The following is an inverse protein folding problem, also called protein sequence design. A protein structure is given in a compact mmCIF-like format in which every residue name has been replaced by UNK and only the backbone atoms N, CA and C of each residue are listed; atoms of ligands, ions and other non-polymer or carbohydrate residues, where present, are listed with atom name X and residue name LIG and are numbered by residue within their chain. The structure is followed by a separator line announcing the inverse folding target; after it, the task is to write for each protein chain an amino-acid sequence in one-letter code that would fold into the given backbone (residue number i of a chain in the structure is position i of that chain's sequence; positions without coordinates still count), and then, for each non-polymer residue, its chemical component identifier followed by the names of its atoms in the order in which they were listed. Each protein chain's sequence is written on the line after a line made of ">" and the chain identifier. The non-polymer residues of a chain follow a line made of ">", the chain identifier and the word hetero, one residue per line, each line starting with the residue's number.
data_IF_866806957632
#
_entry.id   IF_866806957632
#
_cell.length_a   1.000
_cell.length_b   1.000
_cell.length_c   1.000
_cell.angle_alpha   90.00
_cell.angle_beta   90.00
_cell.angle_gamma   90.00
#
_symmetry.space_group_name_H-M   'P 1'
#
loop_
_entity.id
_entity.type
_entity.pdbx_description
1 polymer ?
2 non-polymer ?
3 water ?
#
# COMPACT_ATOMS: atom_id res chain seq x y z
N UNK A 1 -22.98 17.34 -23.42
CA UNK A 1 -21.93 17.98 -22.63
C UNK A 1 -21.09 18.95 -23.46
N UNK A 2 -20.75 20.09 -22.88
CA UNK A 2 -19.75 20.97 -23.46
C UNK A 2 -19.12 21.84 -22.37
N UNK A 3 -17.80 21.66 -22.21
CA UNK A 3 -17.01 22.33 -21.23
C UNK A 3 -15.64 22.70 -21.76
N UNK A 4 -14.98 23.60 -21.07
CA UNK A 4 -13.53 23.71 -21.20
C UNK A 4 -12.88 23.42 -19.86
N UNK A 5 -11.72 22.76 -19.92
CA UNK A 5 -10.98 22.35 -18.71
C UNK A 5 -9.47 22.64 -18.83
N UNK A 6 -8.78 22.64 -17.70
CA UNK A 6 -7.31 22.83 -17.73
C UNK A 6 -6.62 21.50 -18.13
N UNK A 7 -5.74 21.58 -19.12
CA UNK A 7 -4.99 20.44 -19.65
C UNK A 7 -4.32 19.64 -18.58
N UNK A 8 -3.64 20.33 -17.66
CA UNK A 8 -2.93 19.67 -16.57
C UNK A 8 -3.83 19.04 -15.56
N UNK A 9 -4.93 19.72 -15.20
CA UNK A 9 -5.91 19.09 -14.33
C UNK A 9 -6.46 17.81 -14.96
N UNK A 10 -6.83 17.89 -16.22
CA UNK A 10 -7.44 16.73 -16.87
C UNK A 10 -6.39 15.56 -17.00
N UNK A 11 -5.15 15.88 -17.42
CA UNK A 11 -4.08 14.82 -17.50
C UNK A 11 -3.88 14.07 -16.22
N UNK A 12 -3.72 14.81 -15.12
CA UNK A 12 -3.60 14.21 -13.83
C UNK A 12 -4.71 13.30 -13.47
N UNK A 13 -5.94 13.81 -13.52
CA UNK A 13 -7.06 12.92 -13.24
C UNK A 13 -6.99 11.61 -14.09
N UNK A 14 -6.70 11.74 -15.37
CA UNK A 14 -6.73 10.59 -16.24
C UNK A 14 -5.63 9.57 -15.89
N UNK A 15 -4.48 10.02 -15.43
CA UNK A 15 -3.39 9.09 -15.12
C UNK A 15 -3.81 8.21 -13.94
N UNK A 16 -4.38 8.83 -12.90
CA UNK A 16 -4.86 8.06 -11.76
C UNK A 16 -5.88 7.05 -12.16
N UNK A 17 -6.71 7.38 -13.16
CA UNK A 17 -7.76 6.49 -13.59
C UNK A 17 -7.34 5.27 -14.38
N UNK A 18 -6.15 5.34 -15.00
CA UNK A 18 -5.67 4.23 -15.86
C UNK A 18 -5.71 2.89 -15.15
N UNK A 19 -5.42 2.90 -13.82
CA UNK A 19 -5.31 1.59 -13.10
C UNK A 19 -6.63 0.88 -12.95
N UNK A 20 -7.73 1.59 -13.17
CA UNK A 20 -9.01 0.97 -12.91
C UNK A 20 -9.71 0.59 -14.24
N UNK A 21 -8.96 0.64 -15.35
CA UNK A 21 -9.50 0.26 -16.67
C UNK A 21 -8.89 -1.07 -17.15
N UNK A 22 -9.73 -1.90 -17.77
CA UNK A 22 -9.26 -3.03 -18.50
C UNK A 22 -9.02 -2.51 -19.93
N UNK A 23 -7.77 -2.30 -20.23
CA UNK A 23 -7.39 -1.50 -21.37
C UNK A 23 -7.23 -2.28 -22.65
N UNK A 24 -7.16 -3.61 -22.59
CA UNK A 24 -6.80 -4.37 -23.76
C UNK A 24 -7.87 -4.47 -24.79
N UNK A 25 -9.12 -4.62 -24.36
CA UNK A 25 -10.24 -4.72 -25.27
C UNK A 25 -10.91 -3.35 -25.33
N UNK A 26 -10.50 -2.55 -26.32
CA UNK A 26 -11.06 -1.20 -26.47
C UNK A 26 -12.52 -1.20 -26.84
N UNK A 27 -13.05 -2.32 -27.31
CA UNK A 27 -14.43 -2.46 -27.68
C UNK A 27 -15.39 -2.61 -26.47
N UNK A 28 -14.83 -2.71 -25.28
CA UNK A 28 -15.67 -3.01 -24.09
C UNK A 28 -15.73 -1.81 -23.22
N UNK A 29 -16.87 -1.64 -22.56
CA UNK A 29 -17.03 -0.51 -21.74
C UNK A 29 -16.08 -0.56 -20.51
N UNK A 30 -15.54 -1.72 -20.17
CA UNK A 30 -14.49 -1.80 -19.15
C UNK A 30 -13.21 -1.01 -19.48
N UNK A 31 -13.01 -0.65 -20.77
CA UNK A 31 -11.92 0.30 -21.12
C UNK A 31 -12.26 1.76 -21.08
N UNK A 32 -13.51 2.11 -20.75
CA UNK A 32 -13.92 3.50 -20.75
C UNK A 32 -14.03 4.16 -19.34
N UNK A 33 -13.93 5.48 -19.32
CA UNK A 33 -14.10 6.30 -18.13
C UNK A 33 -15.51 6.90 -18.34
N UNK A 34 -16.32 6.93 -17.29
CA UNK A 34 -17.62 7.64 -17.28
C UNK A 34 -17.34 9.09 -16.99
N UNK A 35 -18.02 9.94 -17.76
CA UNK A 35 -17.92 11.39 -17.66
C UNK A 35 -19.29 11.95 -17.26
N UNK A 36 -19.27 12.96 -16.40
CA UNK A 36 -20.54 13.66 -16.01
C UNK A 36 -20.26 15.09 -15.67
N UNK A 37 -20.89 16.00 -16.40
CA UNK A 37 -20.68 17.40 -16.12
C UNK A 37 -21.91 17.88 -15.38
N UNK A 38 -21.68 18.37 -14.16
CA UNK A 38 -22.70 19.00 -13.34
C UNK A 38 -22.10 20.26 -12.72
N UNK A 39 -22.86 21.36 -12.75
CA UNK A 39 -22.58 22.50 -11.87
C UNK A 39 -21.07 22.76 -11.69
N UNK A 40 -20.41 23.08 -12.80
CA UNK A 40 -19.02 23.52 -12.78
C UNK A 40 -18.02 22.41 -12.29
N UNK A 41 -18.38 21.13 -12.34
CA UNK A 41 -17.44 20.04 -12.19
C UNK A 41 -17.55 19.00 -13.31
N UNK A 42 -16.40 18.45 -13.73
CA UNK A 42 -16.37 17.22 -14.53
C UNK A 42 -16.00 16.11 -13.59
N UNK A 43 -16.89 15.12 -13.46
CA UNK A 43 -16.65 13.91 -12.71
C UNK A 43 -16.21 12.87 -13.70
N UNK A 44 -15.21 12.09 -13.29
CA UNK A 44 -14.64 11.00 -14.10
C UNK A 44 -14.62 9.79 -13.23
N UNK A 45 -15.19 8.67 -13.66
CA UNK A 45 -15.10 7.46 -12.85
C UNK A 45 -14.71 6.25 -13.63
N UNK A 46 -14.01 5.33 -12.99
CA UNK A 46 -13.78 4.02 -13.53
C UNK A 46 -13.90 3.06 -12.37
N UNK A 47 -14.61 1.96 -12.61
CA UNK A 47 -15.11 1.11 -11.57
C UNK A 47 -15.45 -0.30 -12.04
N UNK A 48 -15.76 -1.11 -11.04
CA UNK A 48 -15.77 -2.54 -11.14
C UNK A 48 -16.69 -2.98 -10.04
N UNK A 49 -17.02 -4.25 -9.97
CA UNK A 49 -17.72 -4.77 -8.80
C UNK A 49 -16.91 -4.66 -7.53
N UNK A 50 -15.58 -4.83 -7.65
CA UNK A 50 -14.67 -4.98 -6.49
C UNK A 50 -13.69 -3.82 -6.20
N UNK A 51 -13.48 -2.90 -7.14
CA UNK A 51 -12.60 -1.75 -6.91
C UNK A 51 -13.02 -0.62 -7.84
N UNK A 52 -12.78 0.63 -7.43
CA UNK A 52 -13.07 1.76 -8.27
C UNK A 52 -12.64 3.10 -7.71
N UNK A 53 -12.58 4.08 -8.60
CA UNK A 53 -12.19 5.45 -8.30
C UNK A 53 -13.16 6.42 -8.96
N UNK A 54 -13.54 7.47 -8.23
CA UNK A 54 -14.24 8.62 -8.78
C UNK A 54 -13.52 9.92 -8.41
N UNK A 55 -13.27 10.76 -9.40
CA UNK A 55 -12.57 12.00 -9.21
C UNK A 55 -13.39 13.08 -9.85
N UNK A 56 -13.00 14.32 -9.62
CA UNK A 56 -13.58 15.44 -10.28
C UNK A 56 -12.48 16.47 -10.52
N UNK A 57 -12.64 17.27 -11.57
CA UNK A 57 -11.95 18.54 -11.74
C UNK A 57 -12.97 19.64 -11.98
N UNK A 58 -12.57 20.86 -11.67
CA UNK A 58 -13.37 22.05 -11.88
C UNK A 58 -13.28 22.35 -13.31
N UNK A 59 -14.40 22.80 -13.86
CA UNK A 59 -14.45 23.26 -15.19
C UNK A 59 -14.03 24.72 -15.18
N UNK A 60 -13.25 25.11 -16.18
CA UNK A 60 -12.97 26.52 -16.46
C UNK A 60 -14.23 27.17 -16.98
N UNK A 61 -14.99 26.46 -17.80
CA UNK A 61 -16.28 26.96 -18.23
C UNK A 61 -17.17 25.74 -18.34
N UNK A 62 -18.48 25.94 -18.17
CA UNK A 62 -19.43 24.82 -18.34
C UNK A 62 -20.68 25.21 -19.04
N UNK A 63 -20.89 24.69 -20.25
CA UNK A 63 -22.03 25.15 -21.01
C UNK A 63 -23.13 24.17 -21.12
N UNK A 64 -22.84 22.90 -21.17
CA UNK A 64 -23.89 21.93 -21.34
C UNK A 64 -23.51 20.82 -20.38
N UNK A 65 -24.42 20.57 -19.48
CA UNK A 65 -24.37 19.48 -18.54
C UNK A 65 -24.91 18.28 -19.20
N UNK A 66 -24.41 17.11 -18.75
CA UNK A 66 -24.88 15.78 -19.09
C UNK A 66 -23.80 14.73 -18.85
N UNK A 67 -23.96 13.56 -19.50
CA UNK A 67 -23.12 12.40 -19.29
C UNK A 67 -22.67 11.79 -20.57
N UNK A 68 -21.67 10.91 -20.46
CA UNK A 68 -21.05 10.22 -21.63
C UNK A 68 -19.93 9.27 -21.15
N UNK A 69 -19.17 8.72 -22.06
CA UNK A 69 -18.07 7.80 -21.72
C UNK A 69 -16.99 8.00 -22.75
N UNK A 70 -15.80 7.51 -22.41
CA UNK A 70 -14.68 7.60 -23.35
C UNK A 70 -13.59 6.59 -23.03
N UNK A 71 -12.95 6.06 -24.05
CA UNK A 71 -11.85 5.16 -23.85
C UNK A 71 -10.70 5.82 -23.05
N UNK A 72 -10.40 5.28 -21.88
CA UNK A 72 -9.47 5.96 -21.02
C UNK A 72 -8.02 6.11 -21.47
N UNK A 73 -7.53 5.09 -22.16
CA UNK A 73 -6.11 5.04 -22.58
C UNK A 73 -5.94 5.99 -23.71
N UNK A 74 -6.89 5.95 -24.65
CA UNK A 74 -6.79 6.82 -25.78
C UNK A 74 -6.94 8.24 -25.35
N UNK A 75 -7.91 8.52 -24.48
CA UNK A 75 -8.09 9.90 -23.97
C UNK A 75 -6.80 10.43 -23.33
N UNK A 76 -6.20 9.65 -22.44
CA UNK A 76 -4.97 10.08 -21.81
C UNK A 76 -3.87 10.26 -22.92
N UNK A 77 -3.84 9.42 -23.95
CA UNK A 77 -2.74 9.51 -24.93
C UNK A 77 -2.88 10.80 -25.70
N UNK A 78 -4.12 11.19 -26.05
CA UNK A 78 -4.34 12.48 -26.74
C UNK A 78 -3.97 13.72 -25.96
N UNK A 79 -4.38 13.75 -24.70
CA UNK A 79 -4.22 14.90 -23.86
C UNK A 79 -2.77 15.09 -23.45
N UNK A 80 -2.03 13.98 -23.27
CA UNK A 80 -0.61 14.11 -23.00
C UNK A 80 0.18 14.73 -24.19
N UNK A 81 -0.37 14.71 -25.39
CA UNK A 81 0.29 15.30 -26.58
C UNK A 81 -0.07 16.80 -26.91
N UNK A 82 -0.90 17.42 -26.06
CA UNK A 82 -1.35 18.81 -26.24
C UNK A 82 -0.60 19.79 -25.34
N UNK A 83 -0.76 21.09 -25.65
CA UNK A 83 -0.07 22.19 -24.95
C UNK A 83 -0.77 22.50 -23.65
N UNK A 84 -0.15 23.32 -22.78
CA UNK A 84 -0.61 23.53 -21.37
C UNK A 84 -1.57 24.73 -21.27
N UNK A 85 -2.71 24.58 -21.93
CA UNK A 85 -3.69 25.63 -22.13
C UNK A 85 -5.02 24.93 -22.33
N UNK A 86 -6.11 25.64 -22.07
CA UNK A 86 -7.42 25.00 -21.96
C UNK A 86 -7.81 24.09 -23.13
N UNK A 87 -8.52 23.00 -22.81
CA UNK A 87 -9.09 22.04 -23.77
C UNK A 87 -10.62 22.07 -23.77
N UNK A 88 -11.24 22.06 -24.94
CA UNK A 88 -12.67 22.05 -25.04
C UNK A 88 -13.09 20.59 -25.24
N UNK A 89 -14.02 20.10 -24.39
CA UNK A 89 -14.61 18.79 -24.59
C UNK A 89 -16.07 18.98 -24.93
N UNK A 90 -16.54 18.34 -26.00
CA UNK A 90 -17.91 18.57 -26.44
C UNK A 90 -18.42 17.33 -27.08
N UNK A 91 -19.62 16.90 -26.72
CA UNK A 91 -20.22 15.74 -27.33
C UNK A 91 -20.77 16.18 -28.69
N UNK A 92 -20.91 15.22 -29.58
CA UNK A 92 -21.47 15.45 -30.88
C UNK A 92 -22.15 14.14 -31.20
N UNK A 93 -23.39 13.92 -30.75
CA UNK A 93 -23.97 12.57 -30.82
C UNK A 93 -23.34 11.55 -29.83
N UNK A 94 -23.04 10.35 -30.33
CA UNK A 94 -22.29 9.35 -29.56
C UNK A 94 -20.78 9.46 -29.82
N UNK A 95 -20.30 10.69 -29.96
CA UNK A 95 -18.87 10.97 -30.11
C UNK A 95 -18.44 12.13 -29.19
N UNK A 96 -17.21 12.05 -28.65
CA UNK A 96 -16.65 13.15 -27.91
C UNK A 96 -15.62 13.89 -28.74
N UNK A 97 -15.77 15.21 -28.81
CA UNK A 97 -14.82 16.04 -29.54
C UNK A 97 -13.93 16.73 -28.59
N UNK A 98 -12.63 16.71 -28.89
CA UNK A 98 -11.61 17.31 -28.07
C UNK A 98 -10.90 18.36 -28.94
N UNK A 99 -10.73 19.58 -28.43
CA UNK A 99 -10.25 20.71 -29.30
C UNK A 99 -9.33 21.59 -28.50
N UNK A 100 -8.24 21.96 -29.13
CA UNK A 100 -7.24 22.85 -28.51
C UNK A 100 -6.56 23.55 -29.68
N UNK A 101 -7.02 24.78 -29.92
CA UNK A 101 -6.54 25.67 -30.97
C UNK A 101 -6.63 24.99 -32.35
N UNK A 102 -5.49 24.60 -32.93
CA UNK A 102 -5.57 23.99 -34.27
C UNK A 102 -5.75 22.47 -34.21
N UNK A 103 -5.68 21.87 -33.03
CA UNK A 103 -5.70 20.41 -32.88
C UNK A 103 -7.11 19.98 -32.48
N UNK A 104 -7.67 19.04 -33.23
CA UNK A 104 -8.98 18.44 -32.95
C UNK A 104 -9.04 16.90 -33.05
N UNK A 105 -9.78 16.28 -32.12
CA UNK A 105 -9.97 14.81 -32.06
C UNK A 105 -11.43 14.43 -31.84
N UNK A 106 -11.79 13.24 -32.34
CA UNK A 106 -13.10 12.60 -32.10
C UNK A 106 -12.83 11.16 -31.59
N UNK A 107 -13.48 10.79 -30.47
CA UNK A 107 -13.49 9.41 -29.99
C UNK A 107 -14.95 8.95 -29.73
N UNK A 108 -15.23 7.63 -29.86
CA UNK A 108 -16.59 7.16 -29.68
C UNK A 108 -16.93 6.98 -28.22
N UNK A 109 -18.15 7.38 -27.87
CA UNK A 109 -18.72 7.19 -26.50
C UNK A 109 -19.58 5.90 -26.54
N UNK A 110 -19.74 5.24 -25.40
CA UNK A 110 -20.58 4.09 -25.30
C UNK A 110 -21.80 4.53 -24.51
N UNK A 111 -22.77 3.68 -24.37
CA UNK A 111 -23.93 4.02 -23.57
C UNK A 111 -23.55 4.18 -22.09
N UNK A 112 -23.77 5.37 -21.55
CA UNK A 112 -23.40 5.69 -20.20
C UNK A 112 -24.14 4.87 -19.13
N UNK A 113 -25.29 4.31 -19.49
CA UNK A 113 -26.09 3.46 -18.61
C UNK A 113 -25.55 2.08 -18.45
N UNK A 114 -24.61 1.71 -19.28
CA UNK A 114 -24.00 0.41 -19.19
C UNK A 114 -22.93 0.45 -18.10
N UNK A 115 -22.51 1.65 -17.73
CA UNK A 115 -21.55 1.84 -16.62
C UNK A 115 -22.12 1.42 -15.26
N UNK A 116 -21.35 0.63 -14.49
CA UNK A 116 -21.86 0.27 -13.16
C UNK A 116 -21.99 1.47 -12.25
N UNK A 117 -23.05 1.44 -11.44
CA UNK A 117 -23.27 2.48 -10.45
C UNK A 117 -22.14 2.41 -9.38
N UNK A 118 -21.73 3.58 -8.93
CA UNK A 118 -20.63 3.68 -8.04
C UNK A 118 -21.21 3.48 -6.62
N UNK A 119 -20.66 2.52 -5.86
CA UNK A 119 -21.41 2.08 -4.69
C UNK A 119 -21.33 3.05 -3.53
N UNK A 120 -22.35 3.08 -2.71
CA UNK A 120 -22.33 3.90 -1.49
C UNK A 120 -22.71 2.97 -0.36
N UNK A 121 -22.12 3.26 0.78
CA UNK A 121 -22.29 2.41 1.94
C UNK A 121 -22.89 3.18 3.08
N UNK A 122 -23.39 2.42 4.05
CA UNK A 122 -23.80 2.95 5.31
C UNK A 122 -22.72 2.43 6.21
N UNK A 123 -21.87 3.32 6.74
CA UNK A 123 -20.71 2.84 7.48
C UNK A 123 -20.99 2.20 8.82
N UNK A 124 -20.36 1.08 9.12
CA UNK A 124 -20.30 0.54 10.48
C UNK A 124 -19.05 1.05 11.23
N UNK A 125 -18.01 1.49 10.51
CA UNK A 125 -16.79 2.09 11.15
C UNK A 125 -16.25 3.23 10.30
N UNK A 126 -15.65 4.21 10.95
CA UNK A 126 -15.18 5.37 10.25
C UNK A 126 -14.12 6.08 11.02
N UNK A 127 -13.18 6.64 10.27
CA UNK A 127 -12.15 7.42 10.84
C UNK A 127 -11.79 8.52 9.90
N UNK A 128 -11.22 9.55 10.49
CA UNK A 128 -10.62 10.65 9.81
C UNK A 128 -9.14 10.49 9.98
N UNK A 129 -8.39 10.37 8.89
CA UNK A 129 -6.94 10.24 8.99
C UNK A 129 -6.28 11.59 8.67
N UNK A 130 -5.70 12.20 9.70
CA UNK A 130 -5.20 13.54 9.51
C UNK A 130 -3.73 13.64 9.46
N UNK A 131 -3.05 12.51 9.26
CA UNK A 131 -1.56 12.46 9.29
C UNK A 131 -1.05 11.22 8.57
N UNK A 132 0.26 11.15 8.22
CA UNK A 132 0.63 10.09 7.27
C UNK A 132 0.82 8.71 7.84
N UNK A 133 0.52 8.53 9.11
CA UNK A 133 0.88 7.30 9.81
C UNK A 133 0.25 6.07 9.19
N UNK A 134 -1.01 6.15 8.76
CA UNK A 134 -1.66 4.96 8.22
C UNK A 134 -1.07 4.54 6.86
N UNK A 135 -0.91 5.49 5.96
CA UNK A 135 -0.22 5.16 4.68
C UNK A 135 1.24 4.73 4.90
N UNK A 136 1.87 5.26 5.94
CA UNK A 136 3.22 4.91 6.26
C UNK A 136 3.21 3.41 6.64
N UNK A 137 2.21 3.01 7.41
CA UNK A 137 2.06 1.60 7.78
C UNK A 137 1.79 0.76 6.57
N UNK A 138 0.85 1.21 5.78
CA UNK A 138 0.54 0.50 4.56
C UNK A 138 1.81 0.24 3.71
N UNK A 139 2.57 1.28 3.48
CA UNK A 139 3.75 1.18 2.63
C UNK A 139 4.81 0.22 3.23
N UNK A 140 5.01 0.26 4.54
CA UNK A 140 6.03 -0.56 5.16
C UNK A 140 5.64 -2.05 5.26
N UNK A 141 4.34 -2.33 5.31
CA UNK A 141 3.89 -3.68 5.52
C UNK A 141 3.58 -4.38 4.19
N UNK A 142 3.24 -3.62 3.15
CA UNK A 142 2.87 -4.13 1.82
C UNK A 142 3.81 -5.19 1.24
N UNK A 143 5.14 -5.00 1.34
CA UNK A 143 6.02 -6.01 0.78
C UNK A 143 5.91 -7.40 1.40
N UNK A 144 5.37 -7.56 2.59
CA UNK A 144 5.30 -8.91 3.13
C UNK A 144 4.05 -9.66 2.61
N UNK A 145 3.14 -8.98 1.91
CA UNK A 145 1.84 -9.58 1.54
C UNK A 145 1.90 -10.08 0.09
N UNK A 146 1.59 -11.35 -0.14
CA UNK A 146 1.45 -11.87 -1.54
C UNK A 146 0.05 -11.71 -2.15
N UNK A 147 -0.07 -10.84 -3.13
CA UNK A 147 -1.34 -10.60 -3.81
C UNK A 147 -1.93 -11.84 -4.48
N UNK A 148 -1.06 -12.65 -5.04
CA UNK A 148 -1.49 -13.89 -5.67
C UNK A 148 -1.35 -15.05 -4.67
N UNK A 149 -1.53 -14.78 -3.37
CA UNK A 149 -1.54 -15.84 -2.38
C UNK A 149 -2.79 -16.68 -2.67
N UNK A 150 -2.61 -18.00 -2.75
CA UNK A 150 -3.76 -18.95 -2.86
C UNK A 150 -4.55 -19.04 -1.53
N UNK A 151 -4.03 -18.42 -0.46
CA UNK A 151 -4.75 -18.34 0.81
C UNK A 151 -5.40 -16.95 0.88
N UNK A 152 -6.72 -16.96 1.04
CA UNK A 152 -7.56 -15.82 0.66
C UNK A 152 -7.32 -14.57 1.52
N UNK A 153 -7.24 -14.78 2.83
CA UNK A 153 -7.21 -13.69 3.81
C UNK A 153 -5.82 -13.19 4.10
N UNK A 154 -4.82 -13.85 3.51
CA UNK A 154 -3.46 -13.41 3.62
C UNK A 154 -3.11 -12.64 2.42
N UNK A 155 -3.96 -12.66 1.39
CA UNK A 155 -3.69 -11.80 0.24
C UNK A 155 -4.06 -10.32 0.51
N UNK A 156 -4.33 -9.96 1.76
CA UNK A 156 -4.56 -8.56 2.13
C UNK A 156 -4.00 -8.13 3.46
N UNK A 157 -4.15 -6.85 3.77
CA UNK A 157 -3.65 -6.30 5.00
C UNK A 157 -4.76 -6.27 6.05
N UNK A 158 -4.50 -6.67 7.28
CA UNK A 158 -5.52 -6.54 8.31
C UNK A 158 -5.53 -5.13 8.89
N UNK A 159 -6.73 -4.55 9.02
CA UNK A 159 -6.93 -3.37 9.81
C UNK A 159 -7.87 -3.80 10.95
N UNK A 160 -7.44 -3.72 12.22
CA UNK A 160 -8.24 -4.20 13.38
C UNK A 160 -8.46 -3.03 14.33
N UNK A 161 -9.71 -2.58 14.38
CA UNK A 161 -10.04 -1.40 15.14
C UNK A 161 -10.53 -1.84 16.53
N UNK A 162 -10.04 -1.15 17.55
CA UNK A 162 -10.56 -1.26 18.90
C UNK A 162 -11.13 0.14 19.34
N UNK A 163 -12.44 0.33 19.17
CA UNK A 163 -13.14 1.53 19.73
C UNK A 163 -12.77 1.75 21.20
N UNK A 164 -12.92 0.73 22.06
CA UNK A 164 -12.60 0.90 23.52
C UNK A 164 -11.29 1.66 23.74
N UNK A 165 -10.22 1.19 23.10
CA UNK A 165 -8.87 1.61 23.44
C UNK A 165 -8.27 2.57 22.41
N UNK A 166 -9.08 2.94 21.40
CA UNK A 166 -8.73 3.88 20.35
C UNK A 166 -7.40 3.43 19.62
N UNK A 167 -7.40 2.19 19.15
CA UNK A 167 -6.25 1.65 18.45
C UNK A 167 -6.64 1.03 17.13
N UNK A 168 -5.72 1.14 16.18
CA UNK A 168 -5.90 0.52 14.93
C UNK A 168 -4.61 -0.28 14.72
N UNK A 169 -4.79 -1.58 14.65
CA UNK A 169 -3.68 -2.50 14.56
C UNK A 169 -3.65 -2.85 13.08
N UNK A 170 -2.45 -2.97 12.53
CA UNK A 170 -2.31 -3.19 11.08
C UNK A 170 -1.28 -4.29 10.88
N UNK A 171 -1.61 -5.30 10.10
CA UNK A 171 -0.82 -6.55 10.03
C UNK A 171 -0.79 -7.13 8.66
N UNK A 172 0.38 -7.61 8.26
CA UNK A 172 0.56 -8.37 7.02
C UNK A 172 1.39 -9.62 7.37
N UNK A 173 1.18 -10.70 6.63
CA UNK A 173 2.00 -11.94 6.73
C UNK A 173 1.95 -12.70 5.41
N UNK A 174 3.04 -13.45 5.11
CA UNK A 174 3.03 -14.41 4.00
C UNK A 174 3.36 -15.79 4.55
N UNK A 175 3.17 -16.00 5.84
CA UNK A 175 3.56 -17.22 6.60
C UNK A 175 5.02 -17.37 6.95
N UNK A 176 5.93 -16.67 6.26
CA UNK A 176 7.38 -16.70 6.57
C UNK A 176 7.85 -15.50 7.42
N UNK A 177 7.17 -14.36 7.20
CA UNK A 177 7.30 -13.16 8.03
C UNK A 177 5.93 -12.53 8.22
N UNK A 178 5.86 -11.76 9.29
CA UNK A 178 4.64 -11.06 9.74
C UNK A 178 5.05 -9.70 10.28
N UNK A 179 4.53 -8.65 9.68
CA UNK A 179 4.87 -7.29 10.07
C UNK A 179 3.61 -6.61 10.62
N UNK A 180 3.75 -5.86 11.69
CA UNK A 180 2.59 -5.29 12.39
C UNK A 180 2.93 -3.98 13.03
N UNK A 181 1.89 -3.19 13.24
CA UNK A 181 1.98 -2.04 14.05
C UNK A 181 0.60 -1.82 14.65
N UNK A 182 0.62 -1.13 15.77
CA UNK A 182 -0.58 -0.77 16.49
C UNK A 182 -0.52 0.75 16.61
N UNK A 183 -1.46 1.43 15.97
CA UNK A 183 -1.52 2.89 15.97
C UNK A 183 -2.40 3.37 17.14
N UNK A 184 -1.88 4.32 17.91
CA UNK A 184 -2.52 4.80 19.14
C UNK A 184 -3.33 6.06 18.87
N UNK A 185 -4.32 6.27 19.74
CA UNK A 185 -5.10 7.52 19.77
C UNK A 185 -5.69 7.89 18.45
N UNK A 186 -6.46 6.95 17.89
CA UNK A 186 -7.21 7.19 16.66
C UNK A 186 -8.64 7.31 17.11
N UNK A 187 -9.30 8.41 16.74
CA UNK A 187 -10.71 8.61 17.07
C UNK A 187 -11.51 7.73 16.13
N UNK A 188 -11.96 6.60 16.64
CA UNK A 188 -12.71 5.64 15.87
C UNK A 188 -14.17 5.87 16.14
N UNK A 189 -14.95 5.88 15.09
CA UNK A 189 -16.39 5.92 15.22
C UNK A 189 -16.87 4.60 14.69
N UNK A 190 -17.50 3.84 15.58
CA UNK A 190 -17.94 2.49 15.28
C UNK A 190 -19.18 2.15 16.07
N UNK A 191 -20.02 1.32 15.45
CA UNK A 191 -21.12 0.69 16.13
C UNK A 191 -20.67 -0.58 16.92
N UNK A 192 -19.39 -0.96 16.82
CA UNK A 192 -18.83 -2.08 17.54
C UNK A 192 -17.53 -1.69 18.28
N UNK A 193 -17.31 -2.38 19.39
CA UNK A 193 -16.10 -2.18 20.20
C UNK A 193 -14.83 -2.63 19.46
N UNK A 194 -14.98 -3.71 18.69
CA UNK A 194 -13.89 -4.38 17.99
C UNK A 194 -14.45 -4.86 16.64
N UNK A 195 -13.82 -4.43 15.55
CA UNK A 195 -14.21 -4.74 14.18
C UNK A 195 -12.92 -4.88 13.35
N UNK A 196 -12.96 -5.67 12.28
CA UNK A 196 -11.78 -6.00 11.49
C UNK A 196 -12.17 -5.96 10.04
N UNK A 197 -11.24 -5.46 9.21
CA UNK A 197 -11.39 -5.28 7.75
C UNK A 197 -10.09 -5.85 7.15
N UNK A 198 -10.19 -6.66 6.09
CA UNK A 198 -8.98 -7.16 5.41
C UNK A 198 -9.04 -6.54 4.05
N UNK A 199 -8.07 -5.72 3.69
CA UNK A 199 -8.06 -5.03 2.41
C UNK A 199 -7.17 -5.77 1.39
N UNK A 200 -7.67 -6.03 0.20
CA UNK A 200 -6.83 -6.75 -0.79
C UNK A 200 -5.56 -5.99 -1.08
N UNK A 201 -4.48 -6.73 -1.37
CA UNK A 201 -3.15 -6.13 -1.68
C UNK A 201 -3.24 -5.15 -2.81
N UNK A 202 -3.99 -5.51 -3.84
CA UNK A 202 -4.15 -4.67 -5.01
C UNK A 202 -4.76 -3.32 -4.67
N UNK A 203 -5.70 -3.30 -3.72
CA UNK A 203 -6.32 -2.03 -3.31
C UNK A 203 -5.31 -1.20 -2.54
N UNK A 204 -4.59 -1.89 -1.66
CA UNK A 204 -3.48 -1.30 -0.87
C UNK A 204 -2.52 -0.53 -1.77
N UNK A 205 -2.08 -1.18 -2.85
CA UNK A 205 -1.20 -0.48 -3.82
C UNK A 205 -1.84 0.70 -4.44
N UNK A 206 -3.13 0.59 -4.83
CA UNK A 206 -3.81 1.76 -5.39
C UNK A 206 -3.95 2.87 -4.33
N UNK A 207 -4.32 2.53 -3.11
CA UNK A 207 -4.38 3.54 -2.03
C UNK A 207 -3.08 4.33 -1.85
N UNK A 208 -1.94 3.65 -1.94
CA UNK A 208 -0.64 4.31 -1.80
C UNK A 208 -0.36 5.30 -2.95
N UNK A 209 -0.98 5.11 -4.10
CA UNK A 209 -0.89 6.09 -5.17
C UNK A 209 -1.83 7.26 -4.98
N UNK A 210 -2.97 7.05 -4.33
CA UNK A 210 -3.96 8.12 -4.28
C UNK A 210 -3.97 9.00 -3.04
N UNK A 211 -3.59 8.44 -1.91
CA UNK A 211 -3.84 9.10 -0.62
C UNK A 211 -2.56 9.23 0.18
N UNK A 212 -2.52 10.25 1.02
CA UNK A 212 -1.40 10.47 1.93
C UNK A 212 -1.89 10.85 3.35
N UNK A 213 -2.57 11.97 3.47
CA UNK A 213 -3.22 12.37 4.69
C UNK A 213 -4.45 13.21 4.36
N UNK A 214 -5.24 13.51 5.37
CA UNK A 214 -6.51 14.24 5.27
C UNK A 214 -7.52 13.47 4.43
N UNK A 215 -7.87 12.27 4.86
CA UNK A 215 -8.82 11.48 4.11
C UNK A 215 -9.66 10.73 5.11
N UNK A 216 -10.82 10.31 4.67
CA UNK A 216 -11.65 9.45 5.50
C UNK A 216 -11.55 8.05 5.00
N UNK A 217 -11.71 7.16 5.95
CA UNK A 217 -11.80 5.73 5.73
C UNK A 217 -13.05 5.27 6.42
N UNK A 218 -13.91 4.61 5.63
CA UNK A 218 -15.24 4.17 6.08
C UNK A 218 -15.48 2.77 5.56
N UNK A 219 -16.09 1.92 6.38
CA UNK A 219 -16.40 0.56 5.96
C UNK A 219 -17.73 0.07 6.56
N UNK A 220 -18.44 -0.73 5.74
CA UNK A 220 -19.65 -1.43 6.19
C UNK A 220 -19.36 -2.90 6.52
N UNK A 221 -18.08 -3.25 6.67
CA UNK A 221 -17.71 -4.67 6.74
C UNK A 221 -17.82 -5.46 5.44
N UNK A 222 -18.26 -4.85 4.32
CA UNK A 222 -18.28 -5.49 2.99
C UNK A 222 -17.43 -4.72 1.94
N UNK A 223 -17.57 -3.39 1.90
CA UNK A 223 -16.70 -2.48 1.17
C UNK A 223 -16.00 -1.47 2.06
N UNK A 224 -14.79 -1.05 1.67
CA UNK A 224 -14.17 0.12 2.31
C UNK A 224 -14.18 1.27 1.29
N UNK A 225 -14.48 2.47 1.74
CA UNK A 225 -14.54 3.66 0.89
C UNK A 225 -13.54 4.64 1.48
N UNK A 226 -12.66 5.19 0.65
CA UNK A 226 -11.69 6.13 1.11
C UNK A 226 -11.86 7.38 0.31
N UNK A 227 -11.84 8.50 0.99
CA UNK A 227 -12.28 9.73 0.33
C UNK A 227 -11.49 10.95 0.79
N UNK A 228 -11.11 11.79 -0.15
CA UNK A 228 -10.57 13.09 0.20
C UNK A 228 -11.30 14.08 -0.68
N UNK A 229 -10.76 15.30 -0.79
CA UNK A 229 -11.41 16.43 -1.44
C UNK A 229 -11.76 16.11 -2.90
N UNK A 230 -10.84 15.48 -3.61
CA UNK A 230 -11.01 15.27 -5.04
C UNK A 230 -11.28 13.83 -5.45
N UNK A 231 -11.12 12.87 -4.54
CA UNK A 231 -11.21 11.47 -4.91
C UNK A 231 -12.09 10.66 -3.99
N UNK A 232 -12.88 9.74 -4.55
CA UNK A 232 -13.51 8.67 -3.79
C UNK A 232 -13.09 7.32 -4.35
N UNK A 233 -12.47 6.50 -3.50
CA UNK A 233 -12.03 5.18 -3.87
C UNK A 233 -12.81 4.14 -3.13
N UNK A 234 -13.02 2.99 -3.73
CA UNK A 234 -13.57 1.89 -2.96
C UNK A 234 -12.92 0.56 -3.25
N UNK A 235 -13.05 -0.39 -2.34
CA UNK A 235 -12.66 -1.76 -2.66
C UNK A 235 -13.54 -2.73 -1.95
N UNK A 236 -13.80 -3.87 -2.57
CA UNK A 236 -14.32 -5.02 -1.85
C UNK A 236 -13.33 -5.41 -0.77
N UNK A 237 -13.85 -5.84 0.39
CA UNK A 237 -13.05 -6.42 1.43
C UNK A 237 -12.93 -7.92 1.20
N UNK A 238 -11.89 -8.54 1.77
CA UNK A 238 -11.69 -10.00 1.74
C UNK A 238 -12.42 -10.64 2.90
N UNK A 239 -13.00 -11.81 2.60
CA UNK A 239 -14.13 -12.30 3.31
C UNK A 239 -14.06 -12.67 4.79
N UNK A 240 -12.90 -13.03 5.33
CA UNK A 240 -12.70 -12.88 6.80
C UNK A 240 -12.07 -14.03 7.57
N UNK A 241 -11.95 -13.81 8.89
CA UNK A 241 -11.15 -14.66 9.77
C UNK A 241 -9.65 -14.53 9.43
N UNK A 242 -9.13 -13.32 9.61
CA UNK A 242 -7.69 -13.06 9.54
C UNK A 242 -7.08 -13.76 10.74
N UNK A 243 -5.94 -14.46 10.57
CA UNK A 243 -5.34 -15.16 11.70
C UNK A 243 -5.08 -14.29 12.94
N UNK A 244 -5.17 -14.94 14.10
CA UNK A 244 -4.91 -14.33 15.38
C UNK A 244 -3.40 -14.02 15.55
N UNK A 245 -2.99 -12.89 14.97
CA UNK A 245 -1.57 -12.47 14.96
C UNK A 245 -0.98 -12.35 16.35
N UNK A 246 -1.82 -12.02 17.32
CA UNK A 246 -1.38 -11.85 18.70
C UNK A 246 -0.96 -13.18 19.35
N UNK A 247 -1.61 -14.26 18.91
CA UNK A 247 -1.30 -15.59 19.46
C UNK A 247 0.03 -16.07 18.90
N UNK A 248 0.37 -15.66 17.69
CA UNK A 248 1.62 -16.16 17.03
C UNK A 248 2.92 -15.46 17.47
N UNK A 249 2.81 -14.21 17.89
CA UNK A 249 3.95 -13.50 18.48
C UNK A 249 4.45 -14.10 19.77
N UNK A 250 5.75 -14.39 19.87
CA UNK A 250 6.30 -14.83 21.14
C UNK A 250 5.98 -13.89 22.27
N UNK A 251 5.95 -14.43 23.52
CA UNK A 251 5.60 -13.69 24.75
C UNK A 251 6.78 -12.91 25.30
N UNK A 252 7.91 -13.58 25.38
CA UNK A 252 9.17 -13.02 25.85
C UNK A 252 10.25 -13.38 24.79
N UNK A 253 11.46 -12.86 24.97
CA UNK A 253 12.59 -13.27 24.14
C UNK A 253 13.74 -13.50 25.05
N UNK A 254 14.42 -14.63 24.89
CA UNK A 254 15.64 -14.88 25.63
C UNK A 254 16.66 -13.73 25.47
N UNK A 255 16.94 -13.31 24.23
CA UNK A 255 17.98 -12.31 23.94
C UNK A 255 17.40 -11.12 23.18
N UNK A 256 17.87 -9.92 23.49
CA UNK A 256 17.58 -8.71 22.72
C UNK A 256 18.90 -7.98 22.37
N UNK A 257 19.15 -7.72 21.09
CA UNK A 257 20.42 -7.09 20.63
C UNK A 257 20.15 -5.78 19.88
N UNK A 258 20.86 -4.72 20.25
CA UNK A 258 20.78 -3.44 19.54
C UNK A 258 21.91 -3.36 18.60
N UNK A 259 21.54 -3.25 17.30
CA UNK A 259 22.48 -3.47 16.21
C UNK A 259 22.35 -2.32 15.16
N UNK A 260 23.37 -2.19 14.34
CA UNK A 260 23.44 -1.04 13.39
C UNK A 260 22.68 -1.36 12.14
N UNK A 261 21.76 -0.49 11.74
CA UNK A 261 20.79 -0.83 10.72
C UNK A 261 21.49 -0.82 9.34
N UNK A 262 22.20 0.27 9.06
CA UNK A 262 22.83 0.48 7.76
C UNK A 262 24.01 -0.49 7.60
N UNK A 263 24.72 -0.78 8.68
CA UNK A 263 25.82 -1.75 8.55
C UNK A 263 25.29 -3.17 8.30
N UNK A 264 24.17 -3.52 8.90
CA UNK A 264 23.53 -4.82 8.66
C UNK A 264 22.97 -4.80 7.17
N UNK A 265 22.40 -3.70 6.66
CA UNK A 265 21.89 -3.72 5.30
C UNK A 265 23.00 -4.01 4.33
N UNK A 266 24.07 -3.24 4.46
CA UNK A 266 25.27 -3.36 3.52
C UNK A 266 25.86 -4.75 3.62
N UNK A 267 26.01 -5.30 4.84
CA UNK A 267 26.57 -6.65 5.01
C UNK A 267 25.72 -7.78 4.40
N UNK A 268 24.43 -7.68 4.56
CA UNK A 268 23.50 -8.64 4.03
C UNK A 268 23.43 -8.53 2.50
N UNK A 269 23.33 -7.34 2.00
CA UNK A 269 23.29 -7.13 0.54
C UNK A 269 24.57 -7.73 -0.04
N UNK A 270 25.68 -7.44 0.61
CA UNK A 270 27.00 -7.91 0.08
C UNK A 270 26.99 -9.43 -0.03
N UNK A 271 26.55 -10.16 1.04
CA UNK A 271 26.55 -11.62 1.01
C UNK A 271 25.50 -12.18 0.10
N UNK A 272 24.43 -11.44 -0.12
CA UNK A 272 23.36 -11.89 -0.97
C UNK A 272 23.77 -11.84 -2.50
N UNK A 273 24.88 -11.20 -2.83
CA UNK A 273 25.41 -11.33 -4.19
C UNK A 273 25.58 -12.80 -4.63
N UNK A 274 25.77 -13.73 -3.71
CA UNK A 274 25.94 -15.13 -4.04
C UNK A 274 24.97 -16.08 -3.40
N UNK A 275 24.01 -15.61 -2.62
CA UNK A 275 23.15 -16.54 -1.89
C UNK A 275 21.87 -15.83 -1.47
N UNK A 276 20.77 -16.54 -1.45
CA UNK A 276 19.52 -15.97 -0.95
C UNK A 276 19.43 -16.09 0.61
N UNK A 277 20.26 -16.90 1.22
CA UNK A 277 20.20 -17.05 2.67
C UNK A 277 21.59 -16.83 3.26
N UNK A 278 21.61 -16.38 4.50
CA UNK A 278 22.83 -15.98 5.18
C UNK A 278 22.92 -16.57 6.56
N UNK A 279 24.12 -16.92 6.96
CA UNK A 279 24.44 -17.26 8.33
C UNK A 279 24.98 -16.00 8.96
N UNK A 280 24.28 -15.58 10.01
CA UNK A 280 24.69 -14.49 10.84
C UNK A 280 25.27 -15.05 12.10
N UNK A 281 26.45 -14.58 12.48
CA UNK A 281 27.03 -14.95 13.81
C UNK A 281 27.21 -13.69 14.62
N UNK A 282 26.64 -13.67 15.80
CA UNK A 282 26.83 -12.55 16.74
C UNK A 282 27.77 -12.98 17.84
N UNK A 283 28.78 -12.16 18.08
CA UNK A 283 29.69 -12.29 19.21
C UNK A 283 29.53 -10.99 19.95
N UNK A 284 30.24 -10.90 21.08
CA UNK A 284 30.32 -9.70 21.90
C UNK A 284 30.60 -8.40 21.15
N UNK A 285 31.68 -8.37 20.38
CA UNK A 285 32.05 -7.13 19.65
C UNK A 285 32.12 -7.26 18.19
N UNK A 286 31.43 -8.25 17.64
CA UNK A 286 31.42 -8.45 16.17
C UNK A 286 30.15 -9.13 15.71
N UNK A 287 29.72 -8.76 14.49
CA UNK A 287 28.69 -9.46 13.72
C UNK A 287 29.39 -10.01 12.46
N UNK A 288 29.28 -11.32 12.18
CA UNK A 288 29.84 -11.96 11.02
C UNK A 288 28.72 -12.46 10.13
N UNK A 289 28.91 -12.34 8.84
CA UNK A 289 27.91 -12.66 7.86
C UNK A 289 28.57 -13.54 6.81
N UNK A 290 27.93 -14.65 6.44
CA UNK A 290 28.48 -15.59 5.45
C UNK A 290 27.36 -16.05 4.61
N UNK A 291 27.56 -16.07 3.31
CA UNK A 291 26.62 -16.73 2.44
C UNK A 291 26.43 -18.21 2.87
N UNK A 292 25.18 -18.67 2.79
CA UNK A 292 24.80 -19.98 3.31
C UNK A 292 24.33 -20.92 2.19
N UNK A 293 23.41 -20.46 1.36
CA UNK A 293 22.89 -21.34 0.30
C UNK A 293 23.70 -21.20 -0.99
N UNK A 294 24.95 -20.70 -0.94
CA UNK A 294 25.73 -20.50 -2.17
C UNK A 294 26.12 -21.84 -2.79
N UNK A 295 26.43 -21.82 -4.10
CA UNK A 295 26.93 -22.99 -4.86
C UNK A 295 28.31 -23.34 -4.28
N UNK A 296 28.64 -24.62 -4.16
CA UNK A 296 29.58 -25.02 -3.08
C UNK A 296 31.04 -24.51 -3.19
N UNK A 297 31.46 -24.07 -4.39
CA UNK A 297 32.73 -23.34 -4.54
C UNK A 297 32.55 -21.79 -4.66
N UNK A 298 31.47 -21.26 -4.10
CA UNK A 298 31.25 -19.82 -4.09
C UNK A 298 30.91 -19.40 -2.69
N UNK A 299 31.58 -18.36 -2.21
CA UNK A 299 31.60 -17.95 -0.82
C UNK A 299 31.65 -16.44 -0.67
N UNK A 300 30.77 -15.84 0.13
CA UNK A 300 30.86 -14.42 0.50
C UNK A 300 30.86 -14.26 2.02
N UNK A 301 31.85 -13.55 2.59
CA UNK A 301 31.92 -13.26 4.03
C UNK A 301 32.23 -11.78 4.30
N UNK A 302 31.59 -11.28 5.37
CA UNK A 302 31.98 -10.00 5.87
C UNK A 302 31.77 -9.91 7.34
N UNK A 303 32.35 -8.87 7.93
CA UNK A 303 32.03 -8.62 9.33
C UNK A 303 32.02 -7.14 9.69
N UNK A 304 31.44 -6.84 10.87
CA UNK A 304 31.30 -5.48 11.37
C UNK A 304 31.63 -5.49 12.90
N UNK A 305 32.42 -4.53 13.37
CA UNK A 305 32.72 -4.35 14.79
C UNK A 305 31.49 -3.88 15.56
N UNK A 306 31.17 -4.47 16.72
CA UNK A 306 30.11 -3.93 17.52
C UNK A 306 30.81 -3.26 18.73
N UNK A 307 30.82 -1.92 18.78
CA UNK A 307 31.62 -1.19 19.78
C UNK A 307 31.05 -1.31 21.15
N UNK A 308 29.74 -1.09 21.27
CA UNK A 308 29.04 -1.29 22.55
C UNK A 308 28.64 -2.75 22.65
N UNK A 309 29.38 -3.50 23.46
CA UNK A 309 29.34 -4.98 23.46
C UNK A 309 27.96 -5.56 23.66
N UNK A 310 27.71 -6.67 22.97
CA UNK A 310 26.47 -7.39 23.16
C UNK A 310 26.62 -8.29 24.44
N UNK A 311 25.51 -8.76 24.96
CA UNK A 311 25.47 -9.61 26.18
C UNK A 311 25.43 -11.08 25.75
N UNK A 312 26.59 -11.56 25.29
CA UNK A 312 26.78 -12.87 24.66
C UNK A 312 27.99 -13.61 25.25
N UNK A 313 27.83 -14.92 25.39
CA UNK A 313 28.93 -15.81 25.72
C UNK A 313 29.22 -16.75 24.54
N UNK A 314 30.42 -16.59 23.99
CA UNK A 314 30.85 -17.24 22.77
C UNK A 314 30.14 -16.63 21.53
N UNK A 315 29.04 -17.23 21.08
CA UNK A 315 28.48 -16.84 19.80
C UNK A 315 27.12 -17.48 19.55
N UNK A 316 26.19 -16.64 19.10
CA UNK A 316 24.86 -17.01 18.71
C UNK A 316 24.87 -17.02 17.16
N UNK A 317 24.32 -18.08 16.59
CA UNK A 317 24.25 -18.29 15.16
C UNK A 317 22.79 -18.29 14.71
N UNK A 318 22.48 -17.66 13.57
CA UNK A 318 21.12 -17.57 13.10
C UNK A 318 21.13 -17.57 11.59
N UNK A 319 20.42 -18.51 10.95
CA UNK A 319 20.19 -18.52 9.52
C UNK A 319 19.06 -17.61 9.14
N UNK A 320 19.30 -16.69 8.20
CA UNK A 320 18.23 -15.77 7.76
C UNK A 320 18.12 -15.75 6.30
N UNK A 321 16.92 -15.44 5.88
CA UNK A 321 16.63 -15.08 4.50
C UNK A 321 16.97 -13.65 4.28
N UNK A 322 17.90 -13.36 3.33
CA UNK A 322 18.47 -12.03 3.12
C UNK A 322 17.42 -11.02 2.76
N UNK A 323 16.65 -11.33 1.73
CA UNK A 323 15.62 -10.40 1.23
C UNK A 323 14.64 -10.00 2.36
N UNK A 324 14.15 -10.98 3.09
CA UNK A 324 13.19 -10.72 4.17
C UNK A 324 13.81 -9.87 5.27
N UNK A 325 15.05 -10.20 5.65
CA UNK A 325 15.75 -9.46 6.72
C UNK A 325 15.94 -8.00 6.26
N UNK A 326 16.27 -7.82 4.97
CA UNK A 326 16.44 -6.43 4.48
C UNK A 326 15.13 -5.67 4.48
N UNK A 327 14.08 -6.34 4.02
CA UNK A 327 12.77 -5.69 4.01
C UNK A 327 12.38 -5.31 5.42
N UNK A 328 12.63 -6.18 6.41
CA UNK A 328 12.38 -5.80 7.80
C UNK A 328 13.15 -4.57 8.21
N UNK A 329 14.43 -4.45 7.82
CA UNK A 329 15.22 -3.25 8.09
C UNK A 329 14.71 -2.01 7.35
N UNK A 330 14.36 -2.21 6.10
CA UNK A 330 13.81 -1.10 5.30
C UNK A 330 12.56 -0.47 5.87
N UNK A 331 11.70 -1.25 6.49
CA UNK A 331 10.54 -0.76 7.18
C UNK A 331 10.81 0.07 8.50
N UNK A 332 12.04 0.15 8.97
CA UNK A 332 12.39 0.89 10.17
C UNK A 332 12.88 2.29 9.92
N UNK A 333 12.48 3.17 10.84
CA UNK A 333 12.81 4.58 10.83
C UNK A 333 14.05 5.01 11.59
N UNK A 334 14.62 4.12 12.37
CA UNK A 334 15.76 4.50 13.22
C UNK A 334 17.11 4.06 12.67
N UNK A 335 18.18 4.62 13.25
CA UNK A 335 19.56 4.24 12.88
C UNK A 335 19.99 2.90 13.44
N UNK A 336 19.37 2.47 14.50
CA UNK A 336 19.66 1.20 15.09
C UNK A 336 18.42 0.36 15.09
N UNK A 337 18.61 -0.94 15.23
CA UNK A 337 17.46 -1.84 15.36
C UNK A 337 17.66 -2.77 16.49
N UNK A 338 16.57 -3.36 16.92
CA UNK A 338 16.63 -4.43 17.95
C UNK A 338 16.20 -5.74 17.35
N UNK A 339 17.08 -6.72 17.47
CA UNK A 339 16.86 -8.08 17.04
C UNK A 339 16.55 -8.95 18.31
N UNK A 340 15.35 -9.44 18.43
CA UNK A 340 14.98 -10.28 19.63
C UNK A 340 14.89 -11.73 19.26
N UNK A 341 15.59 -12.62 19.96
CA UNK A 341 15.70 -14.03 19.63
C UNK A 341 15.29 -14.97 20.82
N UNK A 342 14.87 -16.17 20.45
CA UNK A 342 14.81 -17.27 21.42
C UNK A 342 15.81 -18.29 20.91
N UNK A 343 15.38 -19.50 20.54
CA UNK A 343 16.32 -20.49 20.02
C UNK A 343 16.57 -20.11 18.55
N UNK A 344 17.72 -20.50 17.98
CA UNK A 344 17.97 -20.25 16.55
C UNK A 344 16.96 -20.91 15.57
N UNK A 345 16.19 -21.90 16.07
CA UNK A 345 15.16 -22.59 15.27
C UNK A 345 13.77 -21.93 15.38
N UNK A 346 13.65 -20.89 16.18
CA UNK A 346 12.34 -20.26 16.34
C UNK A 346 12.31 -18.84 15.78
N UNK A 347 11.11 -18.32 15.54
CA UNK A 347 10.98 -16.96 15.02
C UNK A 347 11.63 -15.88 15.89
N UNK A 348 12.14 -14.83 15.23
CA UNK A 348 12.87 -13.76 15.90
C UNK A 348 12.26 -12.44 15.45
N UNK A 349 12.49 -11.38 16.21
CA UNK A 349 11.80 -10.13 15.96
C UNK A 349 12.78 -9.07 15.53
N UNK A 350 12.36 -8.23 14.61
CA UNK A 350 13.08 -7.02 14.29
C UNK A 350 12.21 -5.80 14.50
N UNK A 351 12.69 -4.87 15.33
CA UNK A 351 12.01 -3.64 15.54
C UNK A 351 12.90 -2.41 15.65
N UNK A 352 12.28 -1.24 15.60
CA UNK A 352 13.00 -0.05 15.87
C UNK A 352 13.63 -0.04 17.26
N UNK A 353 14.73 0.70 17.33
CA UNK A 353 15.36 1.09 18.52
C UNK A 353 14.36 2.04 19.23
N UNK A 354 14.27 1.96 20.56
CA UNK A 354 13.20 2.68 21.35
C UNK A 354 11.72 2.65 20.82
N UNK A 355 11.25 1.42 20.55
CA UNK A 355 9.92 1.18 19.92
C UNK A 355 8.65 1.60 20.74
N UNK A 356 8.74 1.82 22.07
CA UNK A 356 7.59 2.29 22.95
C UNK A 356 7.23 3.78 22.85
N UNK A 357 8.24 4.60 22.57
CA UNK A 357 8.08 6.06 22.37
C UNK A 357 7.04 6.29 21.24
N UNK A 358 6.21 7.32 21.42
CA UNK A 358 5.03 7.51 20.58
C UNK A 358 5.25 8.61 19.54
N UNK A 359 5.05 8.24 18.26
CA UNK A 359 5.35 9.11 17.11
C UNK A 359 4.13 9.29 16.15
N UNK A 360 3.86 10.55 15.79
CA UNK A 360 2.52 10.96 15.33
C UNK A 360 2.29 10.86 13.81
N UNK A 361 3.36 11.10 13.02
CA UNK A 361 3.30 11.14 11.52
C UNK A 361 4.09 10.01 10.76
N UNK A 362 4.44 8.96 11.50
CA UNK A 362 5.10 7.77 11.00
C UNK A 362 4.49 6.63 11.82
N UNK A 363 4.34 5.45 11.22
CA UNK A 363 4.06 4.25 12.01
C UNK A 363 5.38 3.56 12.42
N UNK A 364 5.36 2.74 13.48
CA UNK A 364 6.54 1.90 13.82
C UNK A 364 6.23 0.43 13.56
N UNK A 365 6.92 -0.16 12.58
CA UNK A 365 6.60 -1.47 12.10
C UNK A 365 7.64 -2.46 12.61
N UNK A 366 7.10 -3.49 13.27
CA UNK A 366 7.86 -4.61 13.70
C UNK A 366 7.67 -5.82 12.77
N UNK A 367 8.69 -6.64 12.64
CA UNK A 367 8.63 -7.82 11.82
C UNK A 367 9.14 -9.08 12.60
N UNK A 368 8.25 -10.07 12.61
CA UNK A 368 8.55 -11.41 13.04
C UNK A 368 8.91 -12.23 11.81
N UNK A 369 9.96 -13.02 11.90
CA UNK A 369 10.47 -13.85 10.82
C UNK A 369 10.92 -15.25 11.31
N UNK A 370 10.63 -16.22 10.44
CA UNK A 370 11.05 -17.56 10.66
C UNK A 370 12.50 -17.62 10.17
N UNK A 371 13.39 -18.22 10.97
CA UNK A 371 14.81 -18.44 10.62
C UNK A 371 14.97 -19.58 9.67
N UNK A 372 16.17 -19.67 9.08
CA UNK A 372 16.60 -20.78 8.23
C UNK A 372 17.41 -21.70 9.14
N UNK A 373 17.16 -23.01 9.09
CA UNK A 373 17.87 -23.93 10.01
C UNK A 373 19.34 -24.04 9.55
N UNK A 374 20.26 -24.04 10.53
CA UNK A 374 21.74 -23.96 10.35
C UNK A 374 22.24 -22.56 9.93
X LIG B 1 6.81 -14.97 11.00
X LIG B 1 5.58 -16.21 11.38
X LIG B 1 5.88 -17.18 12.33
X LIG B 1 4.99 -18.19 12.68
X LIG B 1 3.74 -18.23 12.10
X LIG B 1 2.63 -19.04 12.19
X LIG B 1 4.33 -16.18 10.77
X LIG B 1 3.45 -17.19 11.13
X LIG B 1 2.13 -17.45 10.66
X LIG B 1 1.41 -16.74 9.73
X LIG B 1 0.10 -17.21 9.47
X LIG B 1 1.62 -18.65 11.36
X LIG B 1 0.32 -19.08 11.08
X LIG B 1 -0.44 -18.34 10.14
X LIG B 1 -1.84 -18.75 9.75
X LIG B 1 -2.67 -19.12 10.97
X LIG B 1 -1.69 -19.85 8.73
X LIG B 1 -1.25 -20.95 9.12
X LIG B 1 -1.95 -19.62 7.51
#
# INVERSE_FOLDING_TARGET
>A
MKISVSKNDLENALRYLQAFLDKKDASSIASHIHLEVIKEKLFLKASDSDIGLKSYIFTQSSDKEGVGTINGKKFLDIISCLKDSNIILETKDDSLAIKQNKSSFKLPMFDADEFPEFPVIDPKVSIEVNAPFLVDAFKKIAPVIEQTSHKRELAGILMQFDQKHQTLSVVGTDTKRLSYTQLEKISIHSTEEDISCILPKRALLEILKLFYENFSFKSDGMLAVIENEMHTFFTKLIDGNYPDYQKILPKEYISSFTLGKEEFKESIKLCSSLSSTIKLTLEKNNALFESLDSEHSETAKTSVEIEKGLDIEKAFHLGVNAKFFLEALNALGTTQFVLRCNEPSSPFLIQESLDEKQSHLNAKISTLMMPITL
>B hetero
1 0LA CL C3 C2 C1 C9A N9 C4 C4A C4B C5 C6 C8A C8 C7 C10 C14 C11 O13 O12
#
